data_IF_951275678785
#
_entry.id   IF_951275678785
#
_cell.length_a   1.000
_cell.length_b   1.000
_cell.length_c   1.000
_cell.angle_alpha   90.00
_cell.angle_beta   90.00
_cell.angle_gamma   90.00
#
_symmetry.space_group_name_H-M   'P 1'
#
loop_
_entity.id
_entity.type
_entity.pdbx_description
1 polymer ?
#
# COMPACT_ATOMS: atom_id res chain seq x y z
N UNK A 1 -44.16 53.31 -28.43
CA UNK A 1 -45.60 53.37 -27.41
C UNK A 1 -45.15 52.52 -26.44
N UNK A 2 -45.58 52.79 -25.21
CA UNK A 2 -45.75 52.31 -24.25
C UNK A 2 -44.47 51.86 -23.36
N UNK A 3 -44.04 52.16 -22.27
CA UNK A 3 -42.96 51.63 -21.61
C UNK A 3 -43.67 51.43 -20.24
N UNK A 4 -43.84 49.93 -19.57
CA UNK A 4 -44.24 49.83 -18.10
C UNK A 4 -43.09 49.30 -17.16
N UNK A 5 -42.39 50.17 -16.24
CA UNK A 5 -42.13 50.11 -15.35
C UNK A 5 -42.36 49.38 -14.59
N UNK A 6 -41.84 48.09 -13.57
CA UNK A 6 -42.34 47.76 -12.38
C UNK A 6 -40.89 47.50 -11.50
N UNK A 7 -41.16 48.37 -10.21
CA UNK A 7 -40.42 48.43 -9.21
C UNK A 7 -40.92 47.48 -8.53
N UNK A 8 -39.95 46.35 -7.79
CA UNK A 8 -40.19 45.56 -6.79
C UNK A 8 -39.36 46.23 -5.81
N UNK A 9 -40.37 47.08 -4.89
CA UNK A 9 -39.19 46.90 -3.38
C UNK A 9 -39.21 45.65 -2.17
N UNK A 10 -37.62 45.18 -2.20
CA UNK A 10 -37.91 44.05 -1.36
C UNK A 10 -37.44 44.87 0.14
N UNK A 11 -38.30 44.72 0.98
CA UNK A 11 -38.60 44.93 2.21
C UNK A 11 -37.27 43.50 3.11
N UNK A 12 -36.30 44.28 3.23
CA UNK A 12 -35.53 43.83 5.01
C UNK A 12 -36.03 43.72 6.35
N UNK A 13 -36.87 42.03 6.49
CA UNK A 13 -37.06 42.07 8.07
C UNK A 13 -35.60 41.23 8.22
N UNK A 14 -34.90 42.38 9.07
CA UNK A 14 -34.21 41.71 10.18
C UNK A 14 -34.78 40.79 11.22
N UNK A 15 -34.52 39.89 11.04
CA UNK A 15 -34.88 39.28 12.32
C UNK A 15 -33.50 38.83 13.06
N UNK A 16 -33.52 39.41 14.65
CA UNK A 16 -32.78 38.91 15.49
C UNK A 16 -32.56 37.48 16.29
N UNK A 17 -32.21 36.69 16.31
CA UNK A 17 -32.28 35.71 16.79
C UNK A 17 -31.45 35.55 18.11
N UNK A 18 -31.83 35.80 19.14
CA UNK A 18 -31.04 35.61 20.57
C UNK A 18 -31.12 34.39 20.91
N UNK A 19 -29.65 33.59 20.40
CA UNK A 19 -29.49 32.33 20.98
C UNK A 19 -29.29 32.33 22.30
N UNK A 20 -30.38 31.95 23.28
CA UNK A 20 -29.90 31.76 24.40
C UNK A 20 -29.25 30.35 24.95
N UNK A 21 -28.22 30.82 25.32
CA UNK A 21 -26.79 29.88 25.58
C UNK A 21 -27.57 29.25 27.11
N UNK A 22 -27.74 28.07 26.93
CA UNK A 22 -28.38 27.50 28.00
C UNK A 22 -27.04 26.79 28.77
N UNK A 23 -26.30 27.10 29.68
CA UNK A 23 -25.06 26.77 30.11
C UNK A 23 -25.99 24.67 30.05
N UNK A 24 -24.79 24.07 29.58
CA UNK A 24 -24.72 22.75 29.81
C UNK A 24 -24.02 22.19 31.29
N UNK A 25 -24.64 22.07 32.48
CA UNK A 25 -23.94 21.93 33.69
C UNK A 25 -23.01 20.38 33.55
N UNK A 26 -21.91 20.62 33.49
CA UNK A 26 -21.11 19.67 33.47
C UNK A 26 -21.95 18.19 34.27
N UNK A 27 -22.31 17.31 33.30
CA UNK A 27 -22.87 16.49 34.19
C UNK A 27 -21.08 15.37 34.43
N UNK A 28 -21.08 15.62 36.24
CA UNK A 28 -20.33 14.64 36.61
C UNK A 28 -20.46 13.43 36.49
N UNK A 29 -19.82 12.40 35.82
CA UNK A 29 -20.17 11.49 35.06
C UNK A 29 -20.53 10.52 36.96
N UNK A 30 -21.46 9.95 37.26
CA UNK A 30 -21.75 8.65 38.50
C UNK A 30 -20.01 8.18 38.63
N UNK A 31 -19.30 8.35 39.69
CA UNK A 31 -18.82 7.27 40.00
C UNK A 31 -19.03 6.12 39.59
N UNK A 32 -18.80 5.41 38.93
CA UNK A 32 -18.89 3.82 38.71
C UNK A 32 -18.58 3.44 40.03
N UNK A 33 -20.13 2.93 40.95
CA UNK A 33 -19.46 1.81 41.71
C UNK A 33 -19.13 0.69 41.28
N UNK A 34 -18.17 0.49 41.01
CA UNK A 34 -17.67 -0.81 40.30
C UNK A 34 -18.03 -2.11 40.78
N UNK A 35 -19.38 -2.86 40.02
CA UNK A 35 -19.54 -3.65 39.60
C UNK A 35 -18.50 -4.48 38.64
N UNK A 36 -17.41 -4.46 39.18
CA UNK A 36 -16.22 -5.83 38.43
C UNK A 36 -16.91 -6.30 37.61
N UNK A 37 -17.25 -6.44 36.02
CA UNK A 37 -17.36 -7.19 35.55
C UNK A 37 -15.99 -8.90 35.59
N UNK A 38 -16.71 -9.88 36.33
CA UNK A 38 -15.95 -10.53 36.53
C UNK A 38 -14.30 -10.81 35.93
N UNK A 39 -12.75 -10.40 36.88
CA UNK A 39 -11.67 -10.65 36.30
C UNK A 39 -10.90 -9.88 35.11
N UNK A 40 -11.96 -8.73 34.78
CA UNK A 40 -11.64 -7.71 33.90
C UNK A 40 -10.55 -6.80 34.33
N UNK A 41 -10.67 -6.44 35.59
CA UNK A 41 -10.31 -5.44 36.59
C UNK A 41 -8.91 -5.79 36.72
N UNK A 42 -8.72 -7.01 36.83
CA UNK A 42 -7.10 -8.03 37.42
C UNK A 42 -6.00 -8.22 36.10
N UNK A 43 -6.56 -7.48 34.75
CA UNK A 43 -5.88 -7.53 34.14
C UNK A 43 -5.04 -5.99 33.97
N UNK A 44 -4.46 -5.56 34.60
CA UNK A 44 -3.47 -4.59 34.71
C UNK A 44 -3.13 -4.83 32.94
N UNK A 45 -3.35 -3.88 32.03
CA UNK A 45 -3.00 -3.98 30.80
C UNK A 45 -2.47 -2.57 30.52
N UNK A 46 -0.79 -3.06 30.95
CA UNK A 46 0.12 -2.19 30.65
C UNK A 46 0.20 -1.19 29.36
N UNK A 47 -0.52 -1.64 28.43
CA UNK A 47 -0.54 -0.88 26.90
C UNK A 47 -1.45 0.35 27.42
N UNK A 48 -2.97 0.09 28.00
CA UNK A 48 -3.84 0.97 28.33
C UNK A 48 -3.38 2.43 28.72
N UNK A 49 -2.43 1.63 30.06
CA UNK A 49 -1.86 2.90 31.12
C UNK A 49 -0.65 3.95 30.32
N UNK A 50 -0.22 3.52 29.53
CA UNK A 50 0.87 3.94 28.17
C UNK A 50 0.01 4.88 27.41
N UNK A 51 -0.77 4.07 26.89
CA UNK A 51 -1.64 5.08 25.92
C UNK A 51 -2.51 5.85 26.65
N UNK A 52 -3.06 6.07 27.74
CA UNK A 52 -3.46 7.04 28.47
C UNK A 52 -2.45 8.13 29.16
N UNK A 53 -1.12 8.18 29.09
CA UNK A 53 0.23 8.97 29.08
C UNK A 53 0.75 9.33 27.92
N UNK A 54 0.08 9.01 26.81
CA UNK A 54 0.40 9.29 25.67
C UNK A 54 1.86 9.03 25.11
N UNK A 55 2.32 7.44 25.25
CA UNK A 55 3.19 7.10 24.84
C UNK A 55 3.74 7.61 23.17
N UNK A 56 4.23 8.96 23.10
CA UNK A 56 4.41 9.46 21.77
C UNK A 56 5.96 9.10 21.06
N UNK A 57 6.37 7.88 21.28
CA UNK A 57 7.49 7.17 21.25
C UNK A 57 7.19 6.10 20.57
N UNK A 58 6.78 5.21 21.06
CA UNK A 58 5.76 4.04 20.23
C UNK A 58 4.92 4.50 19.41
N UNK A 59 4.04 5.69 18.76
CA UNK A 59 3.48 6.16 18.13
C UNK A 59 4.06 6.90 16.94
N UNK A 60 5.47 7.13 17.40
CA UNK A 60 6.60 8.07 16.29
C UNK A 60 7.05 6.55 15.77
N UNK A 61 6.97 5.42 16.13
CA UNK A 61 7.95 4.38 15.60
C UNK A 61 7.14 3.57 14.83
N UNK A 62 5.62 3.56 14.60
CA UNK A 62 4.62 3.50 13.66
C UNK A 62 4.52 4.18 12.55
N UNK A 63 4.78 5.25 12.89
CA UNK A 63 4.90 6.27 11.37
C UNK A 63 5.66 5.86 10.74
N UNK A 64 7.08 5.74 11.41
CA UNK A 64 8.34 5.25 10.14
C UNK A 64 7.93 4.53 9.32
N UNK A 65 6.61 3.26 9.99
CA UNK A 65 6.76 2.34 8.82
C UNK A 65 5.55 2.48 7.62
N UNK A 66 4.92 3.70 7.87
CA UNK A 66 3.83 4.11 6.45
C UNK A 66 4.71 5.39 5.99
N UNK A 67 4.74 5.91 4.97
CA UNK A 67 4.93 7.21 4.10
C UNK A 67 4.23 6.75 2.72
N UNK A 68 4.62 8.33 2.55
CA UNK A 68 4.30 8.79 0.90
C UNK A 68 5.54 9.07 0.15
N UNK A 69 4.76 9.31 -1.73
CA UNK A 69 5.84 9.72 -2.37
C UNK A 69 5.98 11.55 -2.39
N UNK A 70 5.39 12.31 -1.47
CA UNK A 70 4.94 13.78 -1.66
C UNK A 70 6.00 14.17 -0.21
N UNK A 71 6.28 13.38 0.28
CA UNK A 71 6.91 14.03 1.69
C UNK A 71 8.69 13.45 1.35
N UNK A 72 9.05 13.11 -0.14
CA UNK A 72 10.27 12.60 -0.66
C UNK A 72 10.68 13.41 -1.88
N UNK A 73 12.04 13.89 -1.54
CA UNK A 73 12.52 14.71 -2.80
C UNK A 73 12.71 14.24 -3.78
N UNK A 74 12.38 14.48 -5.19
CA UNK A 74 12.68 13.60 -6.64
C UNK A 74 13.68 13.42 -6.78
N UNK A 75 14.19 12.36 -7.75
CA UNK A 75 15.61 11.79 -8.27
C UNK A 75 15.26 11.46 -9.47
N UNK A 76 16.40 11.96 -10.73
CA UNK A 76 16.24 11.04 -11.64
C UNK A 76 16.68 9.41 -11.55
N UNK A 77 16.06 8.90 -12.57
CA UNK A 77 16.28 7.68 -12.76
C UNK A 77 16.03 7.38 -14.05
N UNK A 78 16.92 6.39 -15.13
CA UNK A 78 16.83 6.41 -16.42
C UNK A 78 16.97 7.37 -17.08
N UNK A 79 17.47 8.29 -17.02
CA UNK A 79 17.75 9.98 -17.29
C UNK A 79 16.77 10.64 -16.98
N UNK A 80 15.21 10.34 -17.61
CA UNK A 80 14.22 11.64 -17.73
C UNK A 80 13.20 10.76 -16.83
N UNK A 81 12.89 9.83 -16.49
CA UNK A 81 11.91 9.00 -15.35
C UNK A 81 12.57 9.45 -13.60
N UNK A 82 11.58 10.30 -13.31
CA UNK A 82 11.58 10.83 -11.82
C UNK A 82 11.27 10.20 -10.66
N UNK A 83 11.52 9.77 -10.27
CA UNK A 83 11.36 8.84 -8.94
C UNK A 83 11.28 9.64 -7.43
N UNK A 84 10.60 9.26 -6.96
CA UNK A 84 9.94 10.11 -5.14
C UNK A 84 9.79 8.50 -4.56
N UNK A 85 11.13 8.48 -3.68
CA UNK A 85 10.78 7.02 -2.77
C UNK A 85 9.93 7.51 -1.99
N UNK A 86 9.04 6.34 -1.48
CA UNK A 86 8.47 5.99 -0.67
C UNK A 86 7.73 5.17 0.51
N UNK A 87 8.96 4.23 0.13
CA UNK A 87 9.65 3.17 1.42
C UNK A 87 10.95 2.74 0.70
N UNK A 88 12.32 2.90 1.45
CA UNK A 88 13.92 2.65 0.94
C UNK A 88 14.42 1.90 2.42
N UNK A 89 15.47 1.46 1.37
CA UNK A 89 16.09 0.19 2.82
C UNK A 89 16.82 0.63 3.59
N UNK A 90 16.39 0.48 5.00
CA UNK A 90 16.74 0.68 5.96
C UNK A 90 16.74 -0.28 7.04
N UNK A 91 17.05 0.33 8.86
CA UNK A 91 17.12 -0.72 9.82
C UNK A 91 15.49 -0.73 10.19
N UNK A 92 14.69 -1.94 9.91
CA UNK A 92 13.27 -2.13 10.47
C UNK A 92 13.02 -1.94 11.95
N UNK A 93 14.19 -2.09 12.65
CA UNK A 93 14.39 -2.04 14.02
C UNK A 93 14.41 -0.79 14.47
N UNK A 94 15.30 0.11 14.42
CA UNK A 94 15.61 1.50 14.81
C UNK A 94 15.64 1.79 12.87
N UNK A 95 14.32 2.84 12.08
CA UNK A 95 14.71 3.27 11.24
C UNK A 95 15.12 4.61 11.24
N UNK A 96 16.21 5.24 9.77
CA UNK A 96 16.86 6.49 10.49
C UNK A 96 16.25 7.54 10.09
N UNK A 97 15.05 7.52 9.11
CA UNK A 97 14.09 8.38 9.04
C UNK A 97 12.19 7.36 8.57
N UNK A 98 11.68 8.64 8.32
CA UNK A 98 10.34 7.83 7.67
C UNK A 98 10.68 7.07 6.67
N UNK A 99 9.92 5.61 6.18
CA UNK A 99 10.46 5.19 4.85
C UNK A 99 11.25 4.57 4.66
N UNK A 100 12.35 4.55 5.75
CA UNK A 100 13.72 3.81 5.63
C UNK A 100 13.60 2.61 6.50
N UNK A 101 13.02 1.77 5.80
CA UNK A 101 12.78 0.51 6.87
C UNK A 101 12.55 -0.82 5.86
N UNK A 102 12.70 -0.85 4.52
CA UNK A 102 13.28 -2.58 3.74
C UNK A 102 14.04 -2.75 4.32
N UNK A 103 14.36 -4.05 4.44
CA UNK A 103 15.25 -5.20 5.07
C UNK A 103 15.82 -5.56 3.46
N UNK A 104 14.89 -6.02 3.01
CA UNK A 104 15.19 -7.39 1.16
C UNK A 104 15.14 -6.64 -0.05
N UNK A 105 14.42 -5.47 0.09
CA UNK A 105 14.21 -4.38 -1.21
C UNK A 105 14.81 -3.31 -1.14
N UNK A 106 15.58 -2.90 -2.45
CA UNK A 106 16.06 -1.47 -2.45
C UNK A 106 15.26 -0.07 -2.22
N UNK A 107 14.26 0.09 -2.77
CA UNK A 107 13.40 0.52 -2.95
C UNK A 107 11.49 0.25 -3.11
N UNK A 108 10.69 1.07 -2.43
CA UNK A 108 9.62 1.34 -3.81
C UNK A 108 9.24 3.26 -3.83
N UNK A 109 8.95 3.46 -5.13
CA UNK A 109 9.23 4.80 -5.40
C UNK A 109 7.33 4.86 -6.51
N UNK A 110 7.25 5.93 -6.27
CA UNK A 110 6.47 6.77 -7.10
C UNK A 110 7.49 7.35 -8.45
N UNK A 111 6.88 6.56 -9.85
CA UNK A 111 7.37 7.37 -10.91
C UNK A 111 7.42 8.07 -11.93
N UNK A 112 7.16 9.06 -12.23
CA UNK A 112 6.82 9.59 -12.89
C UNK A 112 7.79 10.35 -14.70
N UNK A 113 7.12 9.41 -15.67
CA UNK A 113 7.88 10.18 -16.86
C UNK A 113 7.25 10.88 -17.57
N UNK A 114 7.59 12.37 -17.96
CA UNK A 114 6.67 13.35 -18.49
C UNK A 114 5.95 13.54 -19.61
N UNK A 115 5.06 13.80 -20.25
CA UNK A 115 4.73 13.25 -21.41
C UNK A 115 5.25 14.11 -22.67
N UNK A 116 5.26 13.12 -23.82
CA UNK A 116 5.98 12.94 -24.59
C UNK A 116 7.45 12.78 -24.28
N UNK A 117 8.38 12.30 -23.23
CA UNK A 117 9.56 12.23 -22.66
C UNK A 117 9.61 10.78 -23.02
N UNK A 118 11.01 10.53 -23.24
CA UNK A 118 11.36 8.75 -22.66
C UNK A 118 12.67 8.50 -21.81
N UNK A 119 13.00 7.26 -21.70
CA UNK A 119 14.30 7.43 -20.96
C UNK A 119 15.33 7.00 -21.56
N UNK A 120 16.34 7.77 -21.14
CA UNK A 120 17.29 6.70 -21.82
C UNK A 120 17.87 5.20 -21.75
N UNK A 121 18.76 4.80 -23.12
CA UNK A 121 18.50 3.31 -22.91
C UNK A 121 19.60 3.13 -21.29
N UNK A 122 19.18 1.83 -20.74
CA UNK A 122 19.37 1.72 -19.59
C UNK A 122 19.67 0.14 -19.47
N UNK A 123 20.13 0.05 -18.56
CA UNK A 123 20.40 -1.77 -18.22
C UNK A 123 20.60 -1.93 -16.46
N UNK A 124 19.69 -2.32 -15.84
CA UNK A 124 20.19 -2.78 -14.34
C UNK A 124 20.82 -4.31 -14.24
N UNK A 125 22.44 -2.85 -13.53
CA UNK A 125 23.19 -4.21 -12.99
C UNK A 125 22.97 -4.65 -11.56
N UNK A 126 23.08 -5.88 -10.78
CA UNK A 126 23.14 -6.55 -9.82
C UNK A 126 21.56 -6.26 -8.72
N UNK A 127 20.93 -5.69 -9.99
CA UNK A 127 18.78 -5.29 -9.87
C UNK A 127 18.56 -5.78 -10.24
N UNK A 128 17.28 -5.49 -10.81
CA UNK A 128 15.82 -5.93 -11.39
C UNK A 128 14.36 -4.64 -10.87
N UNK A 129 13.92 -4.52 -12.03
CA UNK A 129 12.55 -3.61 -11.31
C UNK A 129 11.24 -4.38 -12.08
N UNK A 130 10.59 -3.90 -10.84
CA UNK A 130 8.90 -4.17 -11.52
C UNK A 130 8.49 -2.75 -11.86
N UNK A 131 7.59 -2.20 -12.71
CA UNK A 131 7.17 -1.64 -12.99
C UNK A 131 5.51 -1.63 -12.97
N UNK A 132 4.50 -0.89 -12.54
CA UNK A 132 2.99 -0.89 -11.93
C UNK A 132 2.54 0.52 -12.51
N UNK A 133 1.64 0.36 -13.66
CA UNK A 133 1.90 1.27 -14.40
C UNK A 133 -0.02 1.95 -13.70
N UNK A 134 0.04 3.25 -12.83
CA UNK A 134 -1.35 3.91 -12.47
C UNK A 134 -1.72 5.22 -13.31
N UNK A 135 -1.45 5.23 -14.62
CA UNK A 135 -1.83 5.93 -15.42
C UNK A 135 -0.76 6.78 -16.28
N UNK A 136 -1.22 7.35 -17.63
CA UNK A 136 -1.12 7.86 -18.76
C UNK A 136 -0.42 6.36 -19.67
N UNK A 137 -0.57 7.06 -20.74
CA UNK A 137 -0.11 5.87 -22.10
C UNK A 137 1.61 5.68 -22.27
N UNK A 138 1.99 4.94 -22.35
CA UNK A 138 3.48 4.64 -23.09
C UNK A 138 3.76 3.40 -23.82
N UNK A 139 5.05 3.17 -24.32
CA UNK A 139 5.62 2.00 -24.70
C UNK A 139 7.02 1.92 -23.93
N UNK A 140 6.86 0.76 -23.43
CA UNK A 140 8.66 -0.05 -23.23
C UNK A 140 9.43 -0.79 -24.48
N UNK A 141 10.33 -0.78 -24.53
CA UNK A 141 11.21 -1.74 -25.86
C UNK A 141 12.56 -2.17 -24.82
N UNK A 142 12.50 -3.53 -25.01
CA UNK A 142 13.47 -4.39 -24.48
C UNK A 142 14.12 -5.63 -25.12
N UNK A 143 15.17 -5.54 -25.55
CA UNK A 143 15.60 -6.78 -26.18
C UNK A 143 14.96 -6.92 -27.43
N UNK A 144 14.42 -5.93 -28.14
CA UNK A 144 13.64 -6.18 -29.19
C UNK A 144 12.65 -6.34 -28.97
N UNK A 145 11.70 -6.23 -27.90
CA UNK A 145 10.67 -6.84 -27.85
C UNK A 145 9.70 -5.54 -27.37
N UNK A 146 8.84 -5.00 -27.92
CA UNK A 146 7.64 -3.61 -27.37
C UNK A 146 6.61 -4.24 -27.31
N UNK A 147 6.23 -3.48 -25.67
CA UNK A 147 4.99 -3.62 -25.00
C UNK A 147 4.29 -2.18 -25.08
N UNK A 148 3.12 -2.04 -25.35
CA UNK A 148 2.18 -0.76 -24.58
C UNK A 148 2.13 -1.13 -22.89
N UNK A 149 2.37 0.44 -22.82
CA UNK A 149 1.75 0.83 -21.38
C UNK A 149 0.32 1.38 -21.07
N UNK A 150 -0.43 0.87 -20.29
CA UNK A 150 -1.82 1.89 -19.82
C UNK A 150 -1.78 1.19 -18.59
N UNK A 151 -2.54 1.93 -17.52
CA UNK A 151 -2.89 1.80 -16.41
C UNK A 151 -3.58 0.12 -16.47
N UNK A 152 -2.84 -0.34 -15.10
CA UNK A 152 -2.89 -1.69 -14.47
C UNK A 152 -2.40 -2.87 -15.32
N UNK A 153 -1.60 -1.87 -16.08
CA UNK A 153 -0.08 -2.62 -17.00
C UNK A 153 0.71 -3.09 -16.12
N UNK A 154 1.67 -4.13 -15.76
CA UNK A 154 2.94 -4.03 -15.28
C UNK A 154 4.19 -4.67 -15.81
N UNK A 155 5.39 -4.41 -15.66
CA UNK A 155 6.32 -4.79 -16.09
C UNK A 155 7.27 -5.49 -15.59
N UNK A 156 8.39 -6.69 -15.33
CA UNK A 156 9.07 -7.02 -15.28
C UNK A 156 10.36 -6.52 -15.78
N UNK A 157 11.20 -5.90 -15.03
CA UNK A 157 12.31 -6.02 -16.02
C UNK A 157 13.57 -6.82 -15.23
N UNK A 158 14.06 -7.61 -16.12
CA UNK A 158 15.41 -8.18 -14.94
C UNK A 158 16.65 -7.89 -15.46
N UNK A 159 17.46 -7.42 -14.39
CA UNK A 159 18.72 -7.28 -14.81
C UNK A 159 19.62 -7.91 -16.15
N UNK A 160 20.47 -7.22 -16.50
CA UNK A 160 21.20 -7.16 -17.87
C UNK A 160 20.75 -7.13 -19.40
N UNK A 161 19.34 -6.83 -19.01
CA UNK A 161 18.45 -6.53 -20.02
C UNK A 161 18.20 -4.98 -20.47
N UNK A 162 18.91 -4.22 -21.67
CA UNK A 162 18.59 -3.42 -21.76
C UNK A 162 17.43 -2.67 -22.84
N UNK A 163 16.67 -1.24 -21.92
CA UNK A 163 15.56 -0.91 -22.28
C UNK A 163 15.17 0.89 -22.67
N UNK A 164 14.38 0.67 -23.25
CA UNK A 164 13.69 2.70 -23.20
C UNK A 164 12.42 2.28 -22.74
N UNK A 165 12.06 3.27 -21.86
CA UNK A 165 10.50 3.84 -21.96
C UNK A 165 9.92 4.65 -22.43
N UNK A 166 8.66 5.00 -22.91
CA UNK A 166 8.30 6.37 -23.52
C UNK A 166 6.82 6.62 -23.14
N UNK A 167 6.72 7.79 -22.38
CA UNK A 167 5.56 8.62 -22.37
C UNK A 167 4.80 8.69 -23.68
N UNK A 168 4.28 8.67 -24.31
CA UNK A 168 3.09 8.31 -25.69
C UNK A 168 1.83 9.12 -25.76
N UNK A 169 1.07 8.88 -24.30
CA UNK A 169 0.07 9.55 -23.93
C UNK A 169 -0.25 11.19 -24.01
N UNK A 170 -1.32 11.85 -23.91
CA UNK A 170 -1.97 13.69 -23.29
C UNK A 170 -1.15 13.93 -21.82
N UNK A 171 -1.12 12.45 -21.25
CA UNK A 171 -0.65 12.57 -20.10
C UNK A 171 0.14 12.26 -19.48
N UNK A 172 1.49 12.31 -18.57
CA UNK A 172 2.66 11.92 -17.96
C UNK A 172 1.98 10.40 -17.75
N UNK A 173 2.98 9.49 -17.91
CA UNK A 173 3.36 8.29 -17.81
C UNK A 173 3.29 8.12 -15.87
N UNK A 174 2.61 7.32 -15.32
CA UNK A 174 2.96 7.37 -14.03
C UNK A 174 3.30 5.67 -12.80
N UNK A 175 4.06 5.58 -12.27
CA UNK A 175 3.95 4.25 -12.09
C UNK A 175 4.33 4.11 -10.48
N UNK A 176 4.50 2.70 -9.51
CA UNK A 176 5.30 2.62 -9.10
C UNK A 176 5.90 1.33 -9.45
N UNK A 177 7.37 2.00 -8.54
CA UNK A 177 8.58 0.97 -9.27
C UNK A 177 9.12 0.64 -7.76
N UNK A 178 9.27 -0.98 -7.83
CA UNK A 178 9.78 -1.72 -7.00
C UNK A 178 11.51 -2.18 -7.34
N UNK A 179 12.10 -1.75 -6.84
CA UNK A 179 13.59 -2.18 -7.21
C UNK A 179 14.05 -3.03 -6.59
N UNK A 180 14.30 -4.67 -7.14
CA UNK A 180 14.94 -5.43 -6.00
C UNK A 180 16.55 -5.95 -6.18
N UNK A 181 17.35 -6.25 -5.08
CA UNK A 181 18.19 -6.91 -5.56
C UNK A 181 18.46 -8.07 -5.95
N UNK A 182 19.42 -8.06 -6.57
CA UNK A 182 19.99 -9.48 -7.42
C UNK A 182 20.85 -10.20 -6.41
N UNK A 183 21.00 -11.17 -6.14
CA UNK A 183 22.01 -12.10 -4.87
C UNK A 183 23.42 -12.67 -5.81
N UNK A 184 24.19 -12.35 -5.41
CA UNK A 184 25.31 -13.22 -6.06
C UNK A 184 25.23 -14.51 -6.85
N UNK A 185 25.07 -14.87 -7.93
CA UNK A 185 25.49 -16.06 -8.55
C UNK A 185 23.69 -16.38 -9.38
N UNK A 186 22.59 -15.50 -8.64
CA UNK A 186 21.89 -15.04 -9.65
C UNK A 186 21.62 -15.29 -11.16
N UNK A 187 20.78 -15.98 -11.73
CA UNK A 187 20.84 -15.83 -13.22
C UNK A 187 19.15 -15.50 -13.91
N UNK A 188 19.89 -14.26 -14.06
CA UNK A 188 18.13 -13.23 -14.46
C UNK A 188 17.91 -13.72 -15.59
N UNK A 189 16.73 -13.55 -15.83
CA UNK A 189 15.84 -14.21 -17.06
C UNK A 189 16.64 -13.05 -18.04
N UNK A 190 16.39 -13.63 -19.48
CA UNK A 190 16.90 -12.71 -20.35
C UNK A 190 15.93 -11.52 -21.47
N UNK A 191 14.35 -11.97 -20.83
CA UNK A 191 13.61 -10.93 -21.25
C UNK A 191 12.62 -10.05 -20.26
N UNK A 192 12.12 -9.20 -20.73
CA UNK A 192 11.35 -8.41 -19.83
C UNK A 192 9.74 -9.73 -19.83
N UNK A 193 9.36 -9.39 -18.81
CA UNK A 193 7.51 -9.84 -19.02
C UNK A 193 6.58 -8.68 -18.48
N UNK A 194 5.73 -8.97 -19.60
CA UNK A 194 4.45 -7.83 -19.48
C UNK A 194 3.14 -8.70 -19.05
N UNK A 195 2.36 -8.25 -17.82
CA UNK A 195 1.55 -8.64 -17.65
C UNK A 195 0.42 -7.69 -17.68
N UNK A 196 -1.05 -7.72 -18.02
CA UNK A 196 -2.21 -6.89 -17.88
C UNK A 196 -3.17 -7.20 -16.82
N UNK A 197 -3.04 -6.79 -15.85
CA UNK A 197 -4.12 -7.10 -14.19
C UNK A 197 -5.71 -7.57 -14.90
N UNK A 198 -5.72 -6.79 -16.11
CA UNK A 198 -7.03 -7.61 -16.57
C UNK A 198 -7.23 -8.60 -16.44
N UNK A 199 -6.11 -9.28 -17.22
CA UNK A 199 -5.86 -11.04 -17.80
C UNK A 199 -5.62 -11.84 -16.74
N UNK A 200 -5.06 -11.06 -15.94
CA UNK A 200 -4.24 -11.73 -14.24
C UNK A 200 -5.56 -12.77 -13.75
N UNK A 201 -4.66 -13.95 -13.52
CA UNK A 201 -5.67 -14.81 -12.76
C UNK A 201 -6.17 -14.54 -11.34
N UNK A 202 -7.66 -14.57 -11.10
CA UNK A 202 -7.98 -13.93 -9.78
C UNK A 202 -7.87 -15.23 -9.28
N UNK A 203 -7.55 -14.73 -7.54
CA UNK A 203 -7.65 -15.87 -6.50
C UNK A 203 -8.34 -15.27 -5.42
N UNK A 204 -9.33 -15.81 -4.78
CA UNK A 204 -9.89 -15.18 -3.47
C UNK A 204 -9.78 -16.58 -2.39
N UNK A 205 -8.40 -16.08 -1.56
CA UNK A 205 -7.48 -17.08 -0.69
C UNK A 205 -8.36 -16.93 0.69
N UNK A 206 -9.60 -16.76 1.21
CA UNK A 206 -10.56 -16.97 2.38
C UNK A 206 -11.74 -17.32 1.50
N UNK A 207 -11.76 -17.94 0.89
CA UNK A 207 -13.07 -18.32 -0.20
C UNK A 207 -14.01 -16.95 -0.55
N UNK A 208 -13.83 -16.31 -0.34
CA UNK A 208 -14.70 -14.67 -0.52
C UNK A 208 -16.12 -14.54 0.28
N UNK A 209 -16.40 -15.58 0.81
CA UNK A 209 -17.44 -15.53 1.93
C UNK A 209 -17.17 -14.59 3.08
N UNK A 210 -17.54 -13.64 3.24
CA UNK A 210 -17.67 -12.98 4.19
C UNK A 210 -17.80 -13.42 5.57
N UNK A 211 -18.44 -14.70 5.76
CA UNK A 211 -18.45 -15.62 6.99
C UNK A 211 -17.80 -16.54 7.00
N UNK A 212 -17.04 -16.79 6.06
CA UNK A 212 -15.53 -17.52 6.82
C UNK A 212 -14.89 -17.16 7.22
N UNK A 213 -14.80 -17.46 8.30
CA UNK A 213 -13.59 -16.74 9.48
C UNK A 213 -13.01 -17.84 9.75
N UNK A 214 -11.49 -17.54 9.99
CA UNK A 214 -10.35 -19.09 10.53
C UNK A 214 -10.51 -19.82 8.83
N UNK A 215 -10.45 -18.97 7.72
CA UNK A 215 -9.19 -19.87 6.51
C UNK A 215 -7.97 -19.69 7.06
N UNK A 216 -7.00 -20.93 6.34
CA UNK A 216 -5.49 -20.79 6.09
C UNK A 216 -5.01 -19.85 6.25
N UNK A 217 -5.56 -18.62 5.64
CA UNK A 217 -4.39 -17.91 5.23
C UNK A 217 -4.73 -16.51 5.67
N UNK A 218 -5.69 -16.02 6.34
CA UNK A 218 -5.60 -14.85 7.23
C UNK A 218 -5.74 -13.68 6.20
N UNK A 219 -6.79 -14.17 5.22
CA UNK A 219 -6.57 -13.16 3.93
C UNK A 219 -8.33 -13.21 3.66
N UNK A 220 -9.15 -12.66 4.58
CA UNK A 220 -10.46 -12.78 4.40
C UNK A 220 -10.33 -11.53 3.49
N UNK A 221 -12.08 -11.19 2.60
CA UNK A 221 -12.43 -10.28 1.76
C UNK A 221 -11.36 -10.19 0.70
N UNK A 222 -10.11 -10.74 0.65
CA UNK A 222 -9.18 -10.40 -0.28
C UNK A 222 -9.26 -10.86 -1.66
N UNK A 223 -9.03 -10.40 -2.74
CA UNK A 223 -9.41 -10.33 -4.40
C UNK A 223 -8.38 -10.00 -4.81
N UNK A 224 -7.27 -11.60 -5.07
CA UNK A 224 -6.24 -11.37 -5.30
C UNK A 224 -5.67 -11.76 -7.00
N UNK A 225 -5.03 -10.66 -7.75
CA UNK A 225 -4.81 -10.69 -8.66
C UNK A 225 -3.21 -10.96 -9.39
N UNK A 226 -2.55 -12.31 -9.49
CA UNK A 226 -0.96 -12.65 -9.75
C UNK A 226 -0.19 -11.67 -10.96
N UNK A 227 0.70 -11.17 -10.72
CA UNK A 227 1.27 -10.03 -11.30
C UNK A 227 3.04 -10.89 -11.69
N UNK A 228 3.40 -10.92 -10.46
CA UNK A 228 4.99 -11.86 -10.87
C UNK A 228 5.42 -13.02 -9.46
N UNK A 229 6.10 -13.56 -9.81
CA UNK A 229 6.78 -14.77 -9.11
C UNK A 229 8.09 -15.10 -9.57
N UNK A 230 8.75 -16.07 -8.73
CA UNK A 230 10.05 -16.09 -9.47
C UNK A 230 10.13 -17.39 -10.34
N UNK A 231 9.15 -17.67 -11.01
CA UNK A 231 8.70 -18.17 -12.39
C UNK A 231 8.96 -17.40 -13.28
N UNK A 232 8.70 -16.31 -13.04
CA UNK A 232 8.99 -15.04 -13.48
C UNK A 232 9.99 -14.23 -13.96
N UNK A 233 10.81 -14.50 -12.95
CA UNK A 233 12.29 -14.25 -12.39
C UNK A 233 12.19 -13.51 -11.30
N UNK A 234 11.77 -13.61 -10.37
CA UNK A 234 11.88 -12.46 -9.16
C UNK A 234 13.25 -12.89 -8.49
N UNK A 235 13.89 -12.42 -7.92
CA UNK A 235 15.15 -12.75 -7.47
C UNK A 235 15.17 -12.83 -6.08
N UNK A 236 14.66 -11.92 -5.18
CA UNK A 236 14.18 -12.07 -3.18
C UNK A 236 12.72 -11.95 -3.47
N UNK A 237 11.95 -11.22 -4.22
CA UNK A 237 10.88 -11.78 -4.01
C UNK A 237 9.68 -12.84 -4.20
N UNK A 238 9.15 -13.28 -3.53
CA UNK A 238 7.89 -14.24 -3.76
C UNK A 238 7.19 -14.04 -4.96
N UNK A 239 6.39 -13.18 -4.23
CA UNK A 239 5.47 -12.63 -5.08
C UNK A 239 5.52 -10.75 -5.46
N UNK A 240 4.68 -10.79 -6.68
CA UNK A 240 4.04 -8.94 -6.84
C UNK A 240 2.98 -9.59 -7.03
N UNK A 241 1.80 -8.89 -6.78
CA UNK A 241 0.37 -9.05 -7.13
C UNK A 241 -0.96 -7.88 -6.94
N UNK A 242 -1.72 -7.35 -7.19
CA UNK A 242 -2.91 -6.52 -6.76
C UNK A 242 -3.52 -6.95 -5.61
N UNK A 243 -4.06 -6.59 -5.03
CA UNK A 243 -4.74 -7.33 -4.09
C UNK A 243 -6.33 -5.68 -3.77
N UNK A 244 -7.64 -6.91 -4.09
CA UNK A 244 -8.56 -5.56 -3.48
C UNK A 244 -9.48 -6.41 -2.32
N UNK A 245 -10.09 -5.43 -1.49
CA UNK A 245 -10.68 -5.24 -0.61
C UNK A 245 -12.52 -4.91 -1.09
N UNK A 246 -12.94 -5.53 -0.42
CA UNK A 246 -14.88 -5.14 -0.64
C UNK A 246 -14.87 -3.66 0.11
N UNK A 247 -15.88 -3.31 -0.16
CA UNK A 247 -16.53 -2.35 0.87
C UNK A 247 -16.74 -2.57 2.33
N UNK A 248 -17.05 -2.40 3.07
CA UNK A 248 -17.41 -2.86 4.93
C UNK A 248 -16.55 -3.95 5.31
N UNK A 249 -15.54 -4.43 4.78
CA UNK A 249 -14.84 -5.74 4.91
C UNK A 249 -13.46 -5.08 5.88
N UNK A 250 -12.38 -5.99 5.99
CA UNK A 250 -10.96 -6.24 6.64
C UNK A 250 -10.34 -8.30 6.13
N UNK A 251 -9.29 -7.25 5.85
CA UNK A 251 -8.30 -8.90 6.32
C UNK A 251 -8.10 -9.32 7.53
N UNK A 252 -8.31 -10.46 7.97
CA UNK A 252 -7.34 -10.96 9.11
C UNK A 252 -6.71 -10.53 9.79
N UNK A 253 -6.41 -9.49 11.15
CA UNK A 253 -5.41 -9.04 11.95
C UNK A 253 -4.12 -10.45 11.85
N UNK A 254 -3.01 -10.29 11.62
CA UNK A 254 -1.74 -11.27 12.16
C UNK A 254 -0.90 -11.00 11.70
N UNK A 255 0.23 -11.77 12.63
CA UNK A 255 1.40 -11.32 12.01
C UNK A 255 2.01 -12.61 11.23
N UNK A 256 3.55 -12.10 10.69
CA UNK A 256 4.04 -13.14 10.28
C UNK A 256 5.36 -14.03 10.35
N UNK A 257 5.74 -15.07 9.85
CA UNK A 257 6.91 -16.01 9.90
C UNK A 257 8.31 -14.70 9.87
N UNK A 258 9.15 -15.05 11.19
CA UNK A 258 10.06 -14.35 11.20
C UNK A 258 10.86 -14.05 9.48
N UNK A 259 11.47 -13.19 8.89
CA UNK A 259 12.44 -13.07 7.97
C UNK A 259 11.11 -12.69 6.35
N UNK A 260 10.22 -12.98 6.78
CA UNK A 260 8.64 -12.59 5.99
C UNK A 260 8.94 -10.85 5.54
N UNK A 261 9.10 -10.11 4.69
CA UNK A 261 8.42 -8.38 4.59
C UNK A 261 8.00 -8.85 3.50
N UNK A 262 6.85 -7.79 3.62
CA UNK A 262 5.88 -7.24 3.02
C UNK A 262 5.78 -5.75 3.09
N UNK A 263 5.09 -5.35 1.55
CA UNK A 263 4.74 -4.04 1.63
C UNK A 263 3.45 -4.01 1.00
N UNK A 264 2.68 -2.66 1.45
CA UNK A 264 1.23 -2.61 1.09
C UNK A 264 1.38 -1.34 0.45
N UNK A 265 1.10 -1.07 -0.88
CA UNK A 265 1.16 0.44 -2.09
C UNK A 265 -0.02 0.39 -2.14
N UNK A 266 -0.93 1.62 -1.83
CA UNK A 266 -2.26 1.59 -2.26
C UNK A 266 -2.00 2.57 -3.63
N UNK A 267 -3.42 2.20 -4.56
CA UNK A 267 -3.52 2.06 -6.01
C UNK A 267 -4.67 3.16 -6.17
N UNK A 268 -5.82 2.36 -5.58
CA UNK A 268 -7.12 3.14 -5.39
C UNK A 268 -8.08 3.20 -4.20
N UNK A 269 -8.78 4.10 -3.52
CA UNK A 269 -9.64 4.40 -2.41
C UNK A 269 -8.62 4.76 -1.52
N UNK A 270 -9.34 4.74 -0.35
CA UNK A 270 -9.00 5.25 0.85
C UNK A 270 -9.39 4.31 2.44
N UNK A 271 -8.00 3.35 2.90
CA UNK A 271 -7.98 2.13 3.43
C UNK A 271 -7.42 2.77 5.22
N UNK A 272 -8.00 1.60 6.09
CA UNK A 272 -7.11 2.17 7.17
C UNK A 272 -6.44 0.73 7.17
N UNK A 273 -4.86 1.27 7.47
CA UNK A 273 -3.94 0.05 7.75
C UNK A 273 -3.65 -0.14 9.18
N UNK A 274 -4.01 -1.34 9.92
CA UNK A 274 -3.87 -1.47 10.97
C UNK A 274 -2.14 -2.34 11.46
N UNK A 275 -1.38 -1.14 11.74
CA UNK A 275 -0.12 -1.53 11.90
C UNK A 275 0.18 -1.93 13.48
N UNK A 276 0.94 -2.80 13.97
CA UNK A 276 0.72 -3.18 15.28
C UNK A 276 -0.60 -3.49 15.53
N UNK A 277 -0.99 -2.17 17.33
CA UNK A 277 -2.03 -1.84 17.39
C UNK A 277 -2.65 -0.65 17.55
N UNK A 278 -2.01 0.12 15.86
CA UNK A 278 -2.49 1.22 15.86
C UNK A 278 -3.20 1.41 14.25
N UNK A 279 -3.88 2.09 13.96
CA UNK A 279 -4.79 2.84 12.78
C UNK A 279 -3.75 3.49 12.33
N UNK A 280 -3.66 3.46 11.11
CA UNK A 280 -3.47 4.72 9.92
C UNK A 280 -3.84 5.00 8.59
N UNK A 281 -4.76 6.10 8.06
CA UNK A 281 -5.17 6.50 6.81
C UNK A 281 -4.18 6.26 5.70
N UNK A 282 -4.68 5.00 5.09
CA UNK A 282 -3.85 5.28 3.98
C UNK A 282 -4.53 5.21 2.43
N UNK A 283 -4.06 6.21 1.72
CA UNK A 283 -4.49 6.72 0.80
C UNK A 283 -3.85 6.49 -0.48
N UNK A 284 -4.04 6.46 -1.76
CA UNK A 284 -3.19 6.49 -3.18
C UNK A 284 -2.23 7.13 -2.83
N UNK A 285 -0.85 6.38 -3.46
CA UNK A 285 0.48 7.30 -3.21
C UNK A 285 1.25 6.81 -1.79
N UNK A 286 0.68 6.45 -0.83
CA UNK A 286 0.72 5.75 0.46
C UNK A 286 1.89 4.25 0.18
N UNK A 287 2.11 3.64 1.10
CA UNK A 287 2.95 2.31 1.40
C UNK A 287 2.89 2.21 3.16
N UNK A 288 2.81 0.75 3.31
CA UNK A 288 3.42 0.69 4.40
C UNK A 288 4.09 -1.06 4.44
N UNK A 289 5.13 -0.92 5.19
CA UNK A 289 5.89 -2.24 5.40
C UNK A 289 5.46 -3.03 6.65
N UNK A 290 5.31 -4.31 6.74
CA UNK A 290 5.04 -5.50 7.70
C UNK A 290 6.67 -6.05 7.68
N UNK A 291 7.11 -5.77 9.22
CA UNK A 291 8.81 -6.06 10.09
C UNK A 291 8.58 -7.72 9.63
N UNK A 292 9.87 -7.78 8.90
CA UNK A 292 10.33 -9.61 9.07
C UNK A 292 10.80 -10.02 10.19
N UNK A 293 10.22 -9.33 11.25
CA UNK A 293 10.81 -9.57 13.11
C UNK A 293 9.73 -10.62 13.34
N UNK A 294 8.49 -10.87 12.56
CA UNK A 294 7.32 -12.18 12.84
C UNK A 294 6.42 -11.46 14.02
N UNK A 295 6.57 -10.26 14.67
CA UNK A 295 5.80 -9.84 16.07
C UNK A 295 4.90 -8.70 15.35
N UNK A 296 4.94 -7.93 13.99
CA UNK A 296 4.02 -6.99 13.67
C UNK A 296 2.93 -7.54 13.46
N UNK A 297 1.90 -7.25 13.94
CA UNK A 297 0.48 -7.66 13.27
C UNK A 297 -0.37 -6.48 12.69
N UNK A 298 -0.82 -6.76 11.38
CA UNK A 298 -1.17 -5.99 10.38
C UNK A 298 -2.52 -5.95 9.93
N UNK A 299 -3.21 -5.10 9.53
CA UNK A 299 -4.56 -5.83 8.44
C UNK A 299 -4.48 -4.74 7.55
N UNK A 300 -5.76 -4.91 6.76
CA UNK A 300 -6.47 -3.49 5.56
C UNK A 300 -7.47 -3.43 6.16
N UNK A 301 -8.24 -2.26 6.36
CA UNK A 301 -9.58 -2.20 6.91
C UNK A 301 -10.00 -1.15 5.53
N UNK A 302 -11.60 -1.67 4.77
CA UNK A 302 -12.07 -1.05 4.05
C UNK A 302 -13.23 -0.87 4.68
N UNK A 303 -13.63 0.45 5.19
CA UNK A 303 -14.29 1.35 5.90
C UNK A 303 -15.37 2.12 4.67
N UNK A 304 -14.72 2.33 3.90
CA UNK A 304 -15.58 3.18 2.49
C UNK A 304 -16.88 2.35 1.75
N UNK A 305 -17.27 3.01 1.19
CA UNK A 305 -18.54 2.35 0.04
C UNK A 305 -18.35 1.84 -1.14
N UNK A 306 -16.87 2.20 -1.34
CA UNK A 306 -16.21 1.26 -2.70
C UNK A 306 -15.13 0.57 -2.28
N UNK A 307 -14.32 -0.19 -3.50
CA UNK A 307 -13.31 -1.39 -3.05
C UNK A 307 -12.15 -0.48 -2.78
N UNK A 308 -11.22 -1.02 -2.65
CA UNK A 308 -10.31 -0.37 -1.90
C UNK A 308 -8.81 -1.64 -2.73
N UNK A 309 -8.23 -0.75 -3.54
CA UNK A 309 -7.20 -1.33 -4.18
C UNK A 309 -5.52 -1.15 -4.12
N UNK A 310 -4.57 -2.62 -3.66
CA UNK A 310 -3.35 -2.12 -3.42
C UNK A 310 -2.27 -3.09 -4.81
N UNK A 311 -1.33 -2.22 -4.27
CA UNK A 311 -0.03 -3.46 -4.83
C UNK A 311 0.68 -3.95 -3.90
N UNK A 312 0.41 -5.24 -3.82
CA UNK A 312 1.36 -5.92 -2.86
C UNK A 312 2.61 -6.48 -3.29
N UNK A 313 3.80 -6.36 -2.53
CA UNK A 313 4.64 -7.74 -3.17
C UNK A 313 5.62 -7.93 -1.74
N UNK A 314 5.98 -9.36 -1.58
CA UNK A 314 6.61 -9.84 -0.51
C UNK A 314 7.90 -10.42 -0.94
N UNK A 315 8.65 -10.92 0.33
CA UNK A 315 9.99 -11.61 0.44
C UNK A 315 9.59 -12.84 1.41
N UNK A 316 9.71 -14.18 1.24
CA UNK A 316 9.38 -14.99 1.78
C UNK A 316 11.11 -15.92 2.34
N UNK A 317 11.18 -16.02 3.50
CA UNK A 317 12.45 -16.84 3.86
C UNK A 317 12.33 -18.16 3.16
N UNK A 318 13.65 -18.44 2.57
CA UNK A 318 13.81 -19.30 1.28
C UNK A 318 13.27 -20.82 2.34
N UNK A 319 13.05 -20.67 3.42
CA UNK A 319 13.14 -22.05 4.18
C UNK A 319 11.30 -22.67 3.77
N UNK A 320 10.63 -21.45 3.65
CA UNK A 320 9.10 -21.53 3.72
C UNK A 320 8.80 -21.91 2.33
N UNK A 321 8.56 -23.38 2.47
CA UNK A 321 7.53 -23.91 1.32
C UNK A 321 6.18 -23.84 1.58
N UNK A 322 5.76 -22.30 0.52
CA UNK A 322 4.69 -21.89 0.02
C UNK A 322 3.81 -22.51 -1.41
N UNK A 323 4.23 -23.76 -1.47
CA UNK A 323 3.20 -24.41 -2.24
C UNK A 323 1.83 -23.74 -1.84
N UNK A 324 1.63 -23.10 -2.04
CA UNK A 324 -0.09 -22.31 -2.71
C UNK A 324 -1.32 -23.15 -1.42
N UNK A 325 -1.45 -22.73 -0.41
CA UNK A 325 -1.99 -22.97 0.42
C UNK A 325 -2.81 -24.77 0.82
N UNK A 326 -1.88 -25.51 0.27
CA UNK A 326 -1.96 -26.56 1.06
C UNK A 326 -1.56 -26.87 2.19
N UNK A 327 -2.74 -26.98 3.06
CA UNK A 327 -2.70 -27.45 4.34
C UNK A 327 -2.00 -28.36 4.46
N UNK A 328 -0.78 -28.58 5.53
CA UNK A 328 0.31 -29.84 5.48
C UNK A 328 -0.68 -31.20 5.47
N UNK A 329 0.02 -32.07 4.61
CA UNK A 329 -0.38 -32.99 4.94
C UNK A 329 -0.50 -33.88 6.38
N UNK A 330 -1.70 -34.25 6.80
CA UNK A 330 -1.48 -35.10 8.27
C UNK A 330 -0.29 -36.19 8.00
N UNK A 331 0.76 -36.27 8.92
CA UNK A 331 1.74 -37.50 8.99
C UNK A 331 0.62 -38.45 9.57
#
# INVERSE_FOLDING_TARGET
>A
MMKYRTSLAVSMISGLVLASVIPVAAQTAPASSGNAINGIDSYPSPGLVNYAKGNLAQDRLVDMFISDWQGSLPRSEHGSLVLRDILTRGDHFNPPEKGAVLDFTNFLAYGRLAQGNWTTPSTLVKQQEVYYILGGEGEITAGGDTAKLHKDVAVFMPAGVEFVMKSVGDQPLTMYVINEPTPDGFKPKSKMVVKDEGLARQRTPGGGDPYIVGGASGHWAHIVKELFSPADGLATLHSVITVSINPKTLGEPHPHKPGHEEVWAAIDGTSLAMIGTQLRVQKPGMAYMVRPDGAMIHSNINAGDTPVKFLYFARFPPTMDWTHGAAPKPK
#
